data_IF_426058646492
#
_entry.id   IF_426058646492
#
_cell.length_a   1.000
_cell.length_b   1.000
_cell.length_c   1.000
_cell.angle_alpha   90.00
_cell.angle_beta   90.00
_cell.angle_gamma   90.00
#
_symmetry.space_group_name_H-M   'P 1'
#
loop_
_entity.id
_entity.type
_entity.pdbx_description
1 polymer ?
#
# COMPACT_ATOMS: atom_id res chain seq x y z
N UNK A 1 -22.09 -9.37 -0.18
CA UNK A 1 -20.71 -8.22 -0.25
C UNK A 1 -19.43 -8.36 -0.03
N UNK A 2 -18.65 -8.31 -0.98
CA UNK A 2 -17.60 -8.47 -0.91
C UNK A 2 -16.45 -7.60 -0.23
N UNK A 3 -15.60 -7.29 0.65
CA UNK A 3 -14.67 -6.24 0.90
C UNK A 3 -13.52 -6.92 0.91
N UNK A 4 -12.85 -5.68 0.43
CA UNK A 4 -10.90 -6.00 0.84
C UNK A 4 -10.51 -6.61 2.07
N UNK A 5 -11.08 -6.45 3.07
CA UNK A 5 -10.94 -7.39 4.30
C UNK A 5 -11.92 -8.99 4.74
N UNK A 6 -12.75 -9.09 3.72
CA UNK A 6 -13.10 -10.71 3.54
C UNK A 6 -12.77 -11.18 2.04
N UNK A 7 -11.34 -11.17 1.98
CA UNK A 7 -11.46 -10.82 0.16
C UNK A 7 -11.93 -12.29 -0.03
N UNK A 8 -12.68 -12.16 -1.58
CA UNK A 8 -12.71 -13.58 -2.16
C UNK A 8 -11.36 -13.32 -3.23
N UNK A 9 -11.20 -14.51 -3.59
CA UNK A 9 -9.72 -15.12 -4.27
C UNK A 9 -9.45 -14.05 -5.37
N UNK A 10 -10.62 -13.93 -5.78
CA UNK A 10 -10.84 -12.26 -7.49
C UNK A 10 -10.17 -11.30 -6.83
N UNK A 11 -10.24 -11.09 -5.85
CA UNK A 11 -10.25 -9.77 -4.71
C UNK A 11 -9.19 -9.39 -4.14
N UNK A 12 -9.00 -10.54 -3.68
CA UNK A 12 -7.11 -10.85 -2.88
C UNK A 12 -6.16 -10.50 -4.46
N UNK A 13 -6.30 -11.14 -5.22
CA UNK A 13 -5.42 -11.05 -6.07
C UNK A 13 -5.28 -9.77 -7.38
N UNK A 14 -7.02 -9.22 -7.33
CA UNK A 14 -6.43 -7.88 -7.94
C UNK A 14 -6.44 -7.04 -7.39
N UNK A 15 -6.90 -6.99 -5.76
CA UNK A 15 -5.86 -5.71 -4.77
C UNK A 15 -4.74 -5.79 -4.73
N UNK A 16 -4.20 -6.83 -4.54
CA UNK A 16 -2.42 -6.88 -4.51
C UNK A 16 -1.71 -6.42 -6.02
N UNK A 17 -2.46 -6.59 -7.02
CA UNK A 17 -1.88 -6.47 -8.21
C UNK A 17 -2.41 -4.63 -8.51
N UNK A 18 -3.21 -4.17 -7.91
CA UNK A 18 -3.69 -2.75 -8.06
C UNK A 18 -2.46 -2.40 -7.45
N UNK A 19 -2.61 -2.60 -5.72
CA UNK A 19 -0.96 -2.23 -5.22
C UNK A 19 0.38 -1.42 -5.95
N UNK A 20 0.16 -3.28 -6.33
CA UNK A 20 1.50 -3.31 -6.83
C UNK A 20 1.60 -2.09 -7.82
N UNK A 21 0.64 -1.88 -9.07
CA UNK A 21 0.63 -0.82 -9.84
C UNK A 21 0.63 0.46 -9.08
N UNK A 22 -0.08 1.13 -8.23
CA UNK A 22 -0.23 2.19 -7.51
C UNK A 22 1.28 2.83 -7.17
N UNK A 23 2.26 1.42 -6.27
CA UNK A 23 3.41 1.62 -5.50
C UNK A 23 4.28 1.94 -7.07
N UNK A 24 3.98 0.83 -8.05
CA UNK A 24 5.28 1.72 -9.29
C UNK A 24 4.88 2.66 -9.75
N UNK A 25 3.34 3.25 -9.95
CA UNK A 25 3.42 4.51 -10.54
C UNK A 25 3.82 5.81 -9.24
N UNK A 26 3.70 5.39 -7.86
CA UNK A 26 4.58 6.37 -7.08
C UNK A 26 5.92 6.31 -7.60
N UNK A 27 6.69 5.53 -7.46
CA UNK A 27 7.65 4.51 -7.60
C UNK A 27 8.29 5.56 -9.19
N UNK A 28 7.30 5.45 -10.16
CA UNK A 28 8.40 6.43 -11.12
C UNK A 28 8.48 8.15 -11.32
N UNK A 29 8.24 8.98 -10.31
CA UNK A 29 8.64 9.82 -10.04
C UNK A 29 10.25 9.59 -9.02
N UNK A 30 11.19 8.74 -8.85
CA UNK A 30 12.30 8.30 -8.49
C UNK A 30 13.49 8.56 -9.97
N UNK A 31 13.30 7.84 -10.70
CA UNK A 31 13.79 8.00 -12.11
C UNK A 31 13.51 9.08 -13.17
N UNK A 32 11.89 9.55 -13.22
CA UNK A 32 11.90 10.80 -13.78
C UNK A 32 12.56 12.13 -13.25
N UNK A 33 13.28 12.22 -11.76
CA UNK A 33 14.29 13.34 -10.62
C UNK A 33 15.66 12.87 -11.39
N UNK A 34 15.68 11.58 -11.04
CA UNK A 34 17.21 11.31 -11.22
C UNK A 34 17.57 10.17 -11.98
N UNK A 35 17.61 10.15 -12.96
CA UNK A 35 18.26 9.41 -14.74
C UNK A 35 19.24 8.62 -14.04
N UNK A 36 19.93 9.15 -13.76
CA UNK A 36 21.38 8.27 -12.94
C UNK A 36 20.99 7.18 -12.75
N UNK A 37 20.04 6.79 -12.07
CA UNK A 37 19.34 6.01 -10.70
C UNK A 37 18.77 5.14 -11.10
N UNK A 38 18.50 5.34 -12.88
CA UNK A 38 17.03 4.06 -13.19
C UNK A 38 17.30 2.74 -12.34
N UNK A 39 18.66 2.08 -12.48
CA UNK A 39 18.59 0.53 -11.93
C UNK A 39 18.31 0.63 -11.03
N UNK A 40 18.17 1.50 -9.72
CA UNK A 40 17.46 1.28 -8.44
C UNK A 40 15.82 1.01 -8.36
N UNK A 41 15.40 1.97 -9.29
CA UNK A 41 13.88 2.06 -9.82
C UNK A 41 13.77 0.26 -10.01
N UNK A 42 14.63 -0.22 -11.50
CA UNK A 42 14.34 -1.50 -11.92
C UNK A 42 14.88 -2.73 -10.81
N UNK A 43 15.58 -2.60 -10.04
CA UNK A 43 15.56 -3.58 -8.74
C UNK A 43 14.27 -3.38 -7.91
N UNK A 44 13.98 -1.87 -7.66
CA UNK A 44 12.76 -1.94 -6.43
C UNK A 44 11.86 -2.57 -7.13
N UNK A 45 11.64 -2.53 -7.87
CA UNK A 45 10.70 -2.84 -8.84
C UNK A 45 10.05 -4.16 -8.98
N UNK A 46 11.30 -4.98 -9.10
CA UNK A 46 11.92 -6.46 -9.05
C UNK A 46 11.39 -7.11 -7.55
N UNK A 47 11.63 -6.33 -6.76
CA UNK A 47 11.38 -6.59 -5.41
C UNK A 47 10.04 -6.59 -4.79
N UNK A 48 9.28 -5.31 -4.80
CA UNK A 48 8.20 -5.23 -5.04
C UNK A 48 7.04 -6.31 -5.55
N UNK A 49 7.66 -6.74 -7.18
CA UNK A 49 7.23 -7.64 -7.52
C UNK A 49 7.07 -9.14 -6.83
N UNK A 50 8.05 -9.23 -6.33
CA UNK A 50 8.41 -10.73 -6.30
C UNK A 50 7.70 -10.60 -4.45
N UNK A 51 7.64 -9.64 -3.71
CA UNK A 51 6.79 -9.61 -2.58
C UNK A 51 5.38 -9.65 -3.27
N UNK A 52 4.72 -9.08 -3.80
CA UNK A 52 3.23 -9.11 -4.35
C UNK A 52 2.99 -10.30 -5.00
N UNK A 53 4.15 -11.25 -5.45
CA UNK A 53 4.00 -12.40 -5.80
C UNK A 53 3.92 -13.27 -4.37
N UNK A 54 4.79 -12.98 -3.69
CA UNK A 54 4.62 -13.96 -2.11
C UNK A 54 3.25 -13.68 -1.49
N UNK A 55 3.34 -12.51 -1.45
CA UNK A 55 1.28 -11.88 -0.95
C UNK A 55 0.38 -12.57 -1.83
N UNK A 56 0.31 -13.26 -2.65
CA UNK A 56 -0.54 -13.63 -3.44
C UNK A 56 -0.86 -15.12 -3.64
N UNK A 57 0.64 -15.63 -3.56
CA UNK A 57 0.86 -17.04 -3.50
C UNK A 57 1.26 -17.98 -2.34
N UNK A 58 1.99 -17.12 -1.44
CA UNK A 58 2.42 -17.70 -0.39
C UNK A 58 1.84 -17.33 0.96
N UNK A 59 1.13 -16.32 1.27
CA UNK A 59 0.78 -15.11 2.59
C UNK A 59 -0.42 -16.34 2.78
N UNK A 60 0.01 -16.62 4.44
CA UNK A 60 -1.19 -16.90 4.40
C UNK A 60 -1.66 -16.38 6.66
N UNK A 61 -0.80 -15.78 6.47
CA UNK A 61 -0.73 -14.81 7.64
C UNK A 61 -1.55 -13.43 7.29
N UNK A 62 -2.68 -13.21 7.88
CA UNK A 62 -3.79 -12.39 7.40
C UNK A 62 -3.14 -10.70 8.35
N UNK A 63 -2.01 -10.39 9.19
CA UNK A 63 -1.72 -9.67 9.60
C UNK A 63 -0.40 -9.30 8.94
N UNK A 64 0.26 -9.81 7.99
CA UNK A 64 1.47 -9.54 7.37
C UNK A 64 0.91 -9.06 5.85
N UNK A 65 -0.06 -9.85 5.76
CA UNK A 65 -0.81 -9.26 4.09
C UNK A 65 -1.34 -7.96 3.95
N UNK A 66 -2.41 -7.95 5.41
CA UNK A 66 -2.83 -6.39 5.87
C UNK A 66 -2.10 -5.66 5.86
N UNK A 67 -1.12 -5.84 6.77
CA UNK A 67 -0.36 -4.71 7.23
C UNK A 67 0.57 -4.43 6.16
N UNK A 68 1.34 -5.62 5.32
CA UNK A 68 2.00 -5.08 3.80
C UNK A 68 1.26 -4.20 2.48
N UNK A 69 0.04 -4.63 2.50
CA UNK A 69 -1.12 -3.39 1.55
C UNK A 69 -0.93 -2.29 2.41
N UNK A 70 -1.56 -1.98 3.43
CA UNK A 70 -1.75 -0.85 4.27
C UNK A 70 0.05 0.23 4.18
N UNK A 71 0.44 -0.34 4.22
CA UNK A 71 2.14 0.36 4.63
C UNK A 71 2.22 0.69 3.56
N UNK A 72 2.32 -0.52 1.79
CA UNK A 72 2.69 0.12 0.99
C UNK A 72 1.62 1.24 0.22
N UNK A 73 0.44 0.99 0.71
CA UNK A 73 -0.38 2.11 0.09
C UNK A 73 0.18 3.45 0.36
N UNK A 74 -0.11 3.77 2.00
CA UNK A 74 0.10 4.74 2.54
C UNK A 74 1.73 5.06 2.45
N UNK A 75 2.71 4.68 2.48
CA UNK A 75 4.14 5.00 1.81
C UNK A 75 4.22 5.61 0.63
N UNK A 76 3.38 4.44 -0.59
CA UNK A 76 2.26 5.08 -1.94
C UNK A 76 2.45 6.93 -2.38
N UNK A 77 1.91 6.84 -1.49
CA UNK A 77 1.39 8.75 -1.22
C UNK A 77 2.41 9.42 -0.36
N UNK A 78 3.04 9.46 0.01
CA UNK A 78 4.07 9.88 0.63
C UNK A 78 5.62 10.29 -0.05
N UNK A 79 5.51 8.94 -0.65
CA UNK A 79 6.75 9.02 -1.59
C UNK A 79 6.01 9.75 -2.87
N UNK A 80 5.10 10.09 -3.57
CA UNK A 80 4.09 10.83 -4.65
C UNK A 80 4.21 12.13 -4.42
N UNK A 81 3.91 12.31 -2.63
CA UNK A 81 3.93 13.76 -2.06
C UNK A 81 5.88 14.02 -2.31
N UNK A 82 6.52 13.60 -1.99
CA UNK A 82 8.32 13.76 -1.75
C UNK A 82 8.12 14.01 -3.38
N UNK A 83 7.97 12.91 -4.43
CA UNK A 83 8.55 13.81 -5.66
C UNK A 83 8.09 14.49 -6.36
N UNK A 84 6.53 15.09 -6.17
CA UNK A 84 5.99 16.67 -6.29
C UNK A 84 6.93 17.46 -5.68
N UNK A 85 6.93 17.44 -4.19
CA UNK A 85 7.40 18.56 -3.69
C UNK A 85 9.33 18.76 -4.58
N UNK A 86 10.18 17.79 -5.09
CA UNK A 86 11.30 17.87 -5.66
C UNK A 86 11.16 18.46 -6.89
N UNK A 87 10.12 18.13 -7.49
CA UNK A 87 9.72 18.90 -9.45
C UNK A 87 9.32 20.01 -8.80
N UNK A 88 8.21 20.70 -7.84
CA UNK A 88 8.54 22.03 -7.84
C UNK A 88 9.31 22.86 -7.02
N UNK A 89 10.23 22.51 -6.42
CA UNK A 89 11.59 22.94 -5.69
C UNK A 89 12.50 23.55 -6.91
N UNK A 90 12.64 22.59 -7.91
CA UNK A 90 13.54 22.79 -9.27
C UNK A 90 13.02 23.66 -9.73
N UNK A 91 12.34 23.16 -10.29
CA UNK A 91 11.04 23.89 -11.42
C UNK A 91 10.94 25.21 -11.39
N UNK A 92 9.98 25.37 -10.34
CA UNK A 92 9.13 26.69 -10.43
C UNK A 92 9.69 27.30 -9.05
N UNK A 93 10.41 27.19 -8.37
CA UNK A 93 11.36 27.66 -7.39
C UNK A 93 12.53 27.90 -7.49
N UNK A 94 12.95 27.42 -8.97
CA UNK A 94 14.91 27.60 -9.10
C UNK A 94 16.02 27.11 -7.58
N UNK A 95 15.15 26.61 -6.87
CA UNK A 95 15.85 25.98 -5.38
C UNK A 95 16.99 25.52 -5.85
N UNK A 96 18.30 25.84 -5.11
CA UNK A 96 19.33 24.40 -5.41
C UNK A 96 18.89 22.79 -4.56
N UNK A 97 19.82 22.40 -5.68
CA UNK A 97 19.24 20.55 -5.17
C UNK A 97 19.77 19.91 -3.83
N UNK A 98 20.45 20.67 -3.15
CA UNK A 98 20.28 20.42 -2.18
C UNK A 98 19.29 20.90 -0.90
N UNK A 99 18.46 22.05 -1.10
CA UNK A 99 17.39 22.39 -0.50
C UNK A 99 16.22 21.52 -1.10
N UNK A 100 16.27 20.96 -2.31
CA UNK A 100 15.29 20.16 -2.75
C UNK A 100 15.09 18.97 -2.07
N UNK A 101 16.20 17.97 -1.68
CA UNK A 101 16.81 17.14 -1.31
C UNK A 101 16.48 17.48 0.09
N UNK A 102 16.68 18.20 0.67
CA UNK A 102 16.50 18.42 2.07
C UNK A 102 14.78 18.43 2.50
N UNK A 103 14.24 19.13 2.13
CA UNK A 103 12.83 19.29 2.01
C UNK A 103 12.20 17.74 1.35
N UNK A 104 12.33 17.06 0.84
CA UNK A 104 11.89 15.56 0.50
C UNK A 104 12.17 14.60 1.41
N UNK A 105 13.46 14.86 2.06
CA UNK A 105 13.79 13.78 3.00
C UNK A 105 13.47 14.17 4.30
N UNK A 106 12.98 15.91 4.71
CA UNK A 106 11.87 16.15 5.62
C UNK A 106 10.34 15.79 5.83
N UNK A 107 10.09 15.76 4.18
CA UNK A 107 8.67 14.77 4.45
C UNK A 107 8.56 13.46 4.29
N UNK A 108 9.58 12.92 4.22
CA UNK A 108 9.75 11.62 4.29
C UNK A 108 9.83 11.39 5.71
N UNK A 109 10.69 11.68 6.85
CA UNK A 109 11.15 11.63 7.86
C UNK A 109 9.55 12.50 8.33
N UNK A 110 9.12 12.91 8.33
CA UNK A 110 7.87 13.39 9.16
C UNK A 110 6.90 12.39 8.50
N UNK A 111 6.68 11.85 7.74
CA UNK A 111 5.65 10.87 7.12
C UNK A 111 6.40 9.53 7.99
N UNK A 112 7.65 9.35 8.32
CA UNK A 112 7.84 8.13 9.22
C UNK A 112 7.46 8.23 10.77
N UNK A 113 7.64 9.98 11.57
CA UNK A 113 7.23 9.90 12.90
C UNK A 113 5.98 9.92 12.94
N UNK A 114 4.73 10.00 11.95
CA UNK A 114 3.22 10.55 12.29
C UNK A 114 3.10 8.52 12.25
N UNK A 115 3.73 7.92 11.41
CA UNK A 115 3.26 6.67 11.25
C UNK A 115 3.84 6.10 12.37
N UNK A 116 4.91 6.25 13.28
CA UNK A 116 5.53 5.72 14.20
C UNK A 116 4.70 6.39 15.45
N UNK A 117 4.38 7.60 15.15
CA UNK A 117 3.77 7.97 16.66
C UNK A 117 2.44 6.84 16.48
N UNK A 118 1.49 6.89 15.34
CA UNK A 118 0.21 6.48 15.50
C UNK A 118 0.60 4.66 15.92
N UNK A 119 1.56 4.30 15.37
CA UNK A 119 1.89 2.39 15.80
C UNK A 119 1.61 2.47 17.24
N UNK A 120 2.88 3.52 17.95
CA UNK A 120 2.99 3.65 19.38
C UNK A 120 2.25 3.97 20.50
N UNK A 121 1.41 4.70 19.93
CA UNK A 121 0.35 5.00 20.69
C UNK A 121 -0.54 3.81 21.16
N UNK A 122 -1.23 4.15 21.93
CA UNK A 122 -1.99 3.01 22.93
C UNK A 122 -3.42 3.07 21.93
N UNK A 123 -3.94 1.90 22.07
CA UNK A 123 -5.41 1.90 21.15
C UNK A 123 -6.35 1.39 22.40
N UNK A 124 -7.36 1.83 22.61
CA UNK A 124 -9.00 1.67 23.58
C UNK A 124 -9.62 1.02 22.57
N UNK A 125 -9.87 1.01 21.55
CA UNK A 125 -10.51 0.09 20.33
C UNK A 125 -9.97 -1.09 19.84
N UNK A 126 -10.78 -2.19 19.43
CA UNK A 126 -10.43 -3.17 18.85
C UNK A 126 -11.32 -3.62 17.38
N UNK A 127 -10.53 -2.95 16.62
CA UNK A 127 -12.34 -3.12 15.14
C UNK A 127 -11.81 -4.70 14.41
N UNK A 128 -11.38 -5.60 15.17
CA UNK A 128 -11.72 -6.95 14.63
C UNK A 128 -12.45 -8.49 15.32
N UNK A 129 -13.22 -8.78 14.88
CA UNK A 129 -13.84 -10.07 14.83
C UNK A 129 -12.90 -11.14 15.20
N UNK A 130 -12.72 -11.99 15.71
CA UNK A 130 -12.40 -13.02 15.86
C UNK A 130 -13.47 -14.28 16.10
N UNK A 131 -13.03 -15.58 15.37
CA UNK A 131 -13.40 -16.62 15.81
C UNK A 131 -12.51 -17.59 15.33
N UNK A 132 -12.13 -18.28 16.57
CA UNK A 132 -10.98 -18.56 16.87
C UNK A 132 -9.63 -18.56 16.30
N UNK A 133 -9.39 -18.88 15.34
CA UNK A 133 -8.01 -18.40 14.88
C UNK A 133 -8.14 -17.59 13.67
N UNK A 134 -9.43 -17.57 13.48
CA UNK A 134 -9.52 -17.00 12.01
C UNK A 134 -9.96 -15.34 12.66
N UNK A 135 -9.92 -14.03 11.62
CA UNK A 135 -9.40 -12.92 12.06
C UNK A 135 -10.42 -12.38 10.85
N UNK A 136 -11.56 -11.22 11.03
CA UNK A 136 -11.72 -10.27 10.22
C UNK A 136 -12.15 -9.02 10.98
N UNK A 137 -11.56 -7.82 9.98
CA UNK A 137 -12.48 -6.41 10.32
C UNK A 137 -13.33 -6.08 10.26
N UNK A 138 -14.22 -5.05 12.04
CA UNK A 138 -15.21 -5.21 11.86
C UNK A 138 -15.59 -4.16 11.32
N UNK A 139 -16.76 -4.14 10.49
CA UNK A 139 -17.35 -3.18 9.77
C UNK A 139 -17.18 -1.65 9.94
N UNK A 140 -16.62 -0.93 8.62
CA UNK A 140 -17.10 0.43 8.53
C UNK A 140 -18.02 0.32 7.45
N UNK A 141 -18.99 0.91 7.74
CA UNK A 141 -20.08 1.04 6.56
C UNK A 141 -19.31 1.69 5.52
N UNK A 142 -19.30 1.00 4.31
CA UNK A 142 -19.17 1.72 3.03
C UNK A 142 -20.16 2.58 2.85
N UNK A 143 -20.13 4.16 2.95
CA UNK A 143 -20.85 5.04 2.32
C UNK A 143 -21.36 4.82 0.86
N UNK A 144 -22.50 3.99 0.12
CA UNK A 144 -22.74 3.72 -0.77
C UNK A 144 -22.58 4.66 -2.49
N UNK A 145 -21.21 5.70 -2.05
CA UNK A 145 -20.99 6.21 -3.02
C UNK A 145 -19.67 5.27 -3.94
N UNK A 146 -20.44 5.19 -5.08
CA UNK A 146 -19.19 4.41 -6.29
C UNK A 146 -18.12 5.19 -5.69
N UNK A 147 -16.94 4.18 -5.63
CA UNK A 147 -15.66 5.13 -5.80
C UNK A 147 -15.31 5.37 -7.12
N UNK A 148 -16.13 5.48 -8.22
CA UNK A 148 -15.97 6.10 -9.33
C UNK A 148 -16.37 7.03 -9.64
N UNK A 149 -17.43 7.40 -9.00
CA UNK A 149 -17.87 8.62 -8.93
C UNK A 149 -17.15 9.68 -7.84
N UNK A 150 -16.60 9.23 -7.40
CA UNK A 150 -15.53 10.01 -5.38
C UNK A 150 -14.28 10.35 -6.78
N UNK A 151 -13.57 9.40 -7.32
CA UNK A 151 -12.34 9.72 -8.41
C UNK A 151 -12.80 10.88 -9.96
N UNK A 152 -14.46 10.64 -10.23
CA UNK A 152 -14.52 11.66 -11.22
C UNK A 152 -14.88 12.77 -10.59
N UNK A 153 -16.00 13.00 -9.47
CA UNK A 153 -15.97 14.28 -9.33
C UNK A 153 -14.57 14.72 -8.65
N UNK A 154 -13.71 14.18 -7.78
CA UNK A 154 -11.94 14.92 -7.22
C UNK A 154 -11.91 15.17 -8.27
N UNK A 155 -11.37 14.31 -9.67
CA UNK A 155 -10.62 14.94 -11.08
C UNK A 155 -11.26 15.87 -11.33
N UNK A 156 -12.78 15.83 -11.64
CA UNK A 156 -12.98 17.71 -12.21
C UNK A 156 -12.98 18.59 -11.65
N UNK A 157 -13.40 18.45 -9.99
CA UNK A 157 -12.51 19.36 -9.19
C UNK A 157 -11.34 20.11 -8.86
N UNK A 158 -10.36 19.39 -9.15
CA UNK A 158 -9.22 19.16 -9.61
C UNK A 158 -8.45 20.16 -10.61
N UNK A 159 -8.91 19.55 -11.65
CA UNK A 159 -9.09 20.46 -13.10
C UNK A 159 -9.72 22.05 -12.75
N UNK A 160 -11.00 21.97 -12.37
CA UNK A 160 -11.27 23.39 -12.69
C UNK A 160 -10.68 23.83 -11.73
N UNK A 161 -9.85 23.50 -10.36
CA UNK A 161 -9.23 24.16 -8.97
C UNK A 161 -7.33 24.69 -10.12
N UNK A 162 -6.84 23.69 -11.00
CA UNK A 162 -5.86 24.20 -11.68
C UNK A 162 -6.11 24.94 -12.43
N UNK A 163 -7.10 25.05 -13.20
CA UNK A 163 -7.33 26.73 -14.38
C UNK A 163 -7.76 27.64 -13.44
N UNK A 164 -7.44 27.89 -12.29
CA UNK A 164 -8.03 28.89 -11.67
C UNK A 164 -7.08 29.37 -11.00
N UNK A 165 -6.38 28.94 -10.17
CA UNK A 165 -4.85 29.53 -9.81
C UNK A 165 -3.42 29.33 -10.56
N UNK A 166 -2.49 30.27 -10.05
CA UNK A 166 -0.96 31.13 -10.78
C UNK A 166 -0.65 29.21 -10.56
N UNK A 167 0.29 28.93 -11.43
CA UNK A 167 0.99 28.05 -11.33
C UNK A 167 1.95 27.21 -10.72
N UNK A 168 2.66 28.23 -9.85
CA UNK A 168 3.55 27.95 -8.42
C UNK A 168 2.17 27.61 -7.30
N UNK A 169 0.98 27.75 -7.19
CA UNK A 169 -0.15 28.24 -6.11
C UNK A 169 -0.55 27.01 -6.72
N UNK A 170 -0.44 26.06 -7.48
CA UNK A 170 -1.57 24.95 -7.64
C UNK A 170 -0.52 24.02 -7.82
N UNK A 171 0.69 23.87 -7.83
CA UNK A 171 1.54 23.05 -7.87
C UNK A 171 2.06 22.89 -5.71
N UNK A 172 2.44 23.92 -5.29
CA UNK A 172 2.14 24.23 -3.61
C UNK A 172 1.13 23.35 -3.16
N UNK A 173 -0.10 23.24 -3.42
CA UNK A 173 -1.51 23.06 -3.39
C UNK A 173 -1.49 21.80 -3.47
N UNK A 174 -0.89 21.10 -4.75
CA UNK A 174 -0.89 20.09 -4.93
C UNK A 174 0.04 18.62 -4.26
N UNK A 175 1.08 19.56 -3.26
CA UNK A 175 1.94 18.60 -2.69
C UNK A 175 1.56 18.65 -1.37
N UNK A 176 0.84 19.94 -0.84
CA UNK A 176 0.31 19.89 0.16
C UNK A 176 -0.94 19.07 0.80
N UNK A 177 -1.47 19.24 -0.13
CA UNK A 177 -2.74 18.29 -0.91
C UNK A 177 -2.65 16.90 -0.72
N UNK A 178 -1.94 16.17 -1.07
CA UNK A 178 -1.39 14.97 -1.41
C UNK A 178 -0.57 14.45 -0.33
N UNK A 179 0.26 15.71 0.60
CA UNK A 179 0.50 14.79 2.10
C UNK A 179 -0.30 15.07 3.14
N UNK A 180 -0.98 15.96 3.12
CA UNK A 180 -2.25 15.71 3.98
C UNK A 180 -3.38 14.80 3.42
N UNK A 181 -3.87 14.17 2.63
CA UNK A 181 -4.56 12.79 2.10
C UNK A 181 -3.86 11.71 3.03
N UNK A 182 -2.56 11.90 2.61
CA UNK A 182 -1.39 10.40 3.08
C UNK A 182 -1.97 10.56 4.45
N UNK A 183 -1.90 12.23 5.58
CA UNK A 183 -1.89 11.65 7.03
C UNK A 183 -3.60 11.31 7.20
N UNK A 184 -4.22 11.88 6.98
CA UNK A 184 -5.70 11.98 7.01
C UNK A 184 -6.10 9.63 6.80
N UNK A 185 -5.51 9.62 5.91
CA UNK A 185 -5.54 8.01 6.12
C UNK A 185 -4.98 7.38 6.93
N UNK A 186 -3.52 8.05 6.74
CA UNK A 186 -3.27 7.44 8.26
C UNK A 186 -3.93 7.55 9.40
N UNK A 187 -4.52 8.80 9.29
CA UNK A 187 -5.17 9.07 11.07
C UNK A 187 -6.77 7.91 10.76
N UNK A 188 -7.66 7.82 9.49
CA UNK A 188 -8.53 7.34 9.06
C UNK A 188 -8.25 5.67 9.75
N UNK A 189 -7.18 4.81 9.34
CA UNK A 189 -6.50 3.64 9.45
C UNK A 189 -5.75 3.54 11.15
N UNK A 190 -5.50 4.49 11.57
CA UNK A 190 -4.81 4.41 12.82
C UNK A 190 -5.21 3.22 13.74
N UNK A 191 -6.84 2.76 13.83
CA UNK A 191 -7.47 1.62 14.64
C UNK A 191 -6.93 0.27 14.20
N UNK A 192 -6.69 -0.04 12.86
CA UNK A 192 -6.50 -0.62 12.09
C UNK A 192 -5.30 -1.26 12.26
N UNK A 193 -4.30 -0.06 11.72
CA UNK A 193 -2.95 -0.38 12.53
C UNK A 193 -2.56 -0.60 13.86
N UNK A 194 -3.16 -0.32 14.65
CA UNK A 194 -3.25 -0.55 16.23
C UNK A 194 -3.53 -1.95 16.50
N UNK A 195 -4.88 -2.32 15.67
CA UNK A 195 -5.18 -3.93 16.13
C UNK A 195 -4.51 -4.57 15.61
N UNK A 196 -3.62 -4.06 14.41
CA UNK A 196 -2.64 -5.20 13.45
C UNK A 196 -1.57 -5.66 14.81
N UNK A 197 -1.10 -4.50 15.54
CA UNK A 197 0.06 -4.74 16.20
C UNK A 197 -0.19 -5.41 17.41
N UNK A 198 -1.87 -4.92 17.71
CA UNK A 198 -1.82 -6.04 19.17
C UNK A 198 -2.27 -7.50 18.89
N UNK A 199 -2.98 -8.24 17.21
CA UNK A 199 -2.82 -8.92 16.54
C UNK A 199 -1.17 -9.54 16.69
N UNK A 200 -0.36 -9.10 16.42
CA UNK A 200 1.01 -9.35 15.94
C UNK A 200 1.63 -9.64 17.26
N UNK A 201 1.25 -8.93 18.03
CA UNK A 201 2.17 -9.24 19.63
C UNK A 201 1.04 -10.72 20.41
N UNK A 202 -0.12 -10.79 20.29
CA UNK A 202 -0.64 -12.27 20.43
C UNK A 202 -0.39 -13.64 19.37
N UNK A 203 -0.09 -13.02 18.58
CA UNK A 203 0.84 -14.04 17.23
C UNK A 203 1.60 -14.44 18.21
N UNK A 204 3.07 -13.90 18.29
CA UNK A 204 4.30 -14.15 19.10
C UNK A 204 4.00 -14.89 19.91
N UNK A 205 2.73 -15.18 20.76
CA UNK A 205 2.42 -15.91 21.99
C UNK A 205 1.46 -17.00 21.63
N UNK A 206 1.36 -17.19 20.31
CA UNK A 206 0.48 -18.63 19.83
C UNK A 206 1.73 -19.80 19.35
N UNK A 207 0.91 -20.85 19.09
CA UNK A 207 2.01 -21.66 18.24
C UNK A 207 1.37 -21.85 16.87
N UNK A 208 0.64 -21.40 16.45
CA UNK A 208 0.09 -20.64 15.08
C UNK A 208 -0.43 -19.52 14.31
N UNK A 209 -0.16 -19.24 13.32
CA UNK A 209 -0.22 -17.30 12.96
C UNK A 209 -1.68 -17.21 12.70
N UNK A 210 -2.24 -16.46 12.54
CA UNK A 210 -3.95 -15.99 12.51
C UNK A 210 -4.18 -15.59 10.66
N UNK A 211 -5.14 -16.49 10.60
CA UNK A 211 -5.33 -16.46 9.16
C UNK A 211 -6.67 -16.28 9.11
N UNK A 212 -6.83 -16.33 7.42
CA UNK A 212 -7.77 -15.20 6.79
C UNK A 212 -9.40 -16.27 6.88
N UNK A 213 -10.38 -15.74 7.16
CA UNK A 213 -11.80 -16.07 7.44
C UNK A 213 -11.93 -17.27 6.44
N UNK A 214 -11.67 -16.85 5.12
CA UNK A 214 -11.40 -18.06 3.81
C UNK A 214 -10.52 -19.19 3.40
N UNK A 215 -9.75 -19.01 4.55
CA UNK A 215 -8.44 -19.25 4.05
C UNK A 215 -8.13 -20.68 2.96
N UNK A 216 -9.53 -21.41 3.16
CA UNK A 216 -9.44 -22.78 2.44
C UNK A 216 -9.85 -22.20 1.00
N UNK A 217 -10.84 -21.81 0.84
CA UNK A 217 -11.12 -20.98 -0.95
C UNK A 217 -9.97 -20.44 -1.03
N UNK A 218 -8.91 -19.45 -0.36
CA UNK A 218 -8.16 -18.77 -1.18
C UNK A 218 -7.12 -19.90 -1.47
N UNK A 219 -6.69 -20.87 -0.67
CA UNK A 219 -5.99 -22.35 -1.22
C UNK A 219 -6.30 -22.92 -2.47
N UNK A 220 -8.02 -23.21 -2.39
CA UNK A 220 -8.13 -23.54 -3.33
C UNK A 220 -8.41 -22.74 -4.87
N UNK A 221 -8.58 -21.31 -4.93
CA UNK A 221 -8.63 -20.46 -5.56
C UNK A 221 -6.97 -20.69 -5.92
N UNK A 222 -5.79 -20.59 -5.37
CA UNK A 222 -4.26 -20.43 -5.71
C UNK A 222 -3.65 -21.82 -6.58
N UNK A 223 -4.97 -22.65 -6.68
CA UNK A 223 -4.18 -23.78 -6.89
C UNK A 223 -4.68 -24.15 -8.41
N UNK A 224 -5.97 -22.75 -8.28
CA UNK A 224 -6.53 -22.99 -9.66
C UNK A 224 -5.72 -21.43 -10.66
N UNK A 225 -5.35 -21.45 -10.21
CA UNK A 225 -4.55 -19.69 -10.98
C UNK A 225 -3.12 -20.45 -12.21
N UNK A 226 -3.09 -19.95 -12.91
CA UNK A 226 -2.23 -20.46 -13.52
C UNK A 226 -0.84 -20.37 -13.61
N UNK A 227 -0.34 -18.95 -12.51
CA UNK A 227 0.62 -19.15 -11.63
C UNK A 227 1.18 -20.40 -10.58
N UNK A 228 0.11 -21.07 -10.02
CA UNK A 228 0.16 -22.06 -8.96
C UNK A 228 0.53 -23.15 -9.85
N UNK A 229 -0.19 -23.16 -11.12
CA UNK A 229 -0.19 -24.44 -11.81
C UNK A 229 1.58 -24.48 -12.10
N UNK A 230 1.96 -23.61 -13.00
CA UNK A 230 3.41 -22.77 -12.85
C UNK A 230 4.51 -23.44 -12.16
N UNK A 231 4.11 -23.18 -11.09
CA UNK A 231 4.92 -23.37 -9.59
C UNK A 231 5.29 -24.81 -9.70
N UNK A 232 3.69 -25.60 -9.47
CA UNK A 232 3.71 -27.13 -9.18
C UNK A 232 4.37 -27.92 -10.39
N UNK A 233 4.20 -27.12 -11.31
CA UNK A 233 4.73 -27.88 -13.09
C UNK A 233 6.89 -27.80 -12.66
N UNK A 234 7.06 -26.57 -12.36
CA UNK A 234 8.31 -26.60 -11.69
C UNK A 234 9.02 -27.24 -10.62
N UNK A 235 8.12 -27.57 -9.94
CA UNK A 235 8.71 -28.22 -8.95
C UNK A 235 8.52 -29.97 -9.18
N UNK A 236 7.51 -30.34 -10.24
CA UNK A 236 7.67 -31.78 -10.65
C UNK A 236 8.57 -32.29 -11.37
N UNK A 237 9.51 -30.80 -12.06
CA UNK A 237 10.53 -30.91 -12.80
C UNK A 237 11.86 -31.20 -11.96
N UNK A 238 11.69 -31.08 -10.44
CA UNK A 238 12.83 -30.92 -9.84
C UNK A 238 12.72 -32.28 -9.13
N UNK A 239 11.63 -33.39 -8.86
CA UNK A 239 11.27 -34.73 -8.37
C UNK A 239 11.44 -35.17 -9.81
N UNK A 240 11.87 -35.25 -11.01
CA UNK A 240 12.08 -36.39 -11.55
C UNK A 240 13.16 -35.73 -13.03
N UNK A 241 14.25 -36.80 -13.26
CA UNK A 241 14.46 -37.84 -13.06
C UNK A 241 16.41 -38.25 -12.37
N UNK A 242 16.19 -39.32 -11.60
CA UNK A 242 17.17 -39.65 -10.90
C UNK A 242 17.00 -41.44 -10.74
N UNK A 243 16.60 -41.67 -11.44
CA UNK A 243 16.95 -43.52 -11.72
C UNK A 243 18.54 -43.29 -12.68
#
# INVERSE_FOLDING_TARGET
>A
MTTMYDPDPATLKKGAITAFFFVMGSAAFGPANFPDYWWLYGCFTVLIFIHTLYLIYRCESFTTFTLSILSSFVFSFGFAAAGLAHVVLLKDMGASGAEATAVNAGLIVAMLAIYASIYFSASKFFPFCMTGNRVSRTWVQSTGLSAGLIAGVGTLASAAFVDSVSELTSSAVAVMGTFFICVALLVYERHAIRGLRTLRSQEKSMPTPYTFMQIDEIRAARNRWWLGRLFKWLASWRESPGT
#
